data_IF_353535599506
#
_entry.id   IF_353535599506
#
_cell.length_a   1.000
_cell.length_b   1.000
_cell.length_c   1.000
_cell.angle_alpha   90.00
_cell.angle_beta   90.00
_cell.angle_gamma   90.00
#
_symmetry.space_group_name_H-M   'P 1'
#
loop_
_entity.id
_entity.type
_entity.pdbx_description
1 polymer ?
#
# COMPACT_ATOMS: atom_id res chain seq x y z
N UNK A 1 12.10 -7.77 -2.39
CA UNK A 1 12.74 -6.91 -1.89
C UNK A 1 12.04 -6.26 -1.32
N UNK A 2 10.68 -5.67 -1.20
CA UNK A 2 9.64 -5.13 -0.01
C UNK A 2 9.83 -5.90 1.11
N UNK A 3 9.66 -7.17 1.25
CA UNK A 3 9.37 -8.51 2.55
C UNK A 3 10.51 -8.38 3.33
N UNK A 4 12.29 -7.80 2.66
CA UNK A 4 12.74 -7.79 3.62
C UNK A 4 12.92 -6.27 4.45
N UNK A 5 12.60 -5.49 3.86
CA UNK A 5 12.23 -3.84 4.86
C UNK A 5 11.47 -4.51 5.73
N UNK A 6 10.15 -4.74 5.83
CA UNK A 6 9.03 -5.32 6.52
C UNK A 6 9.99 -5.94 7.41
N UNK A 7 10.57 -7.20 7.85
CA UNK A 7 11.33 -8.10 9.06
C UNK A 7 11.91 -7.45 9.46
N UNK A 8 12.55 -6.17 8.85
CA UNK A 8 14.08 -5.86 9.74
C UNK A 8 12.91 -4.91 11.03
N UNK A 9 12.00 -4.02 9.92
CA UNK A 9 11.26 -2.94 10.62
C UNK A 9 10.10 -3.71 11.75
N UNK A 10 10.02 -4.76 12.27
CA UNK A 10 8.97 -5.50 12.63
C UNK A 10 9.89 -6.28 14.02
N UNK A 11 10.93 -6.73 13.74
CA UNK A 11 12.10 -6.97 14.66
C UNK A 11 12.08 -5.70 15.72
N UNK A 12 13.16 -4.78 14.89
CA UNK A 12 13.10 -3.62 15.82
C UNK A 12 11.85 -2.81 16.80
N UNK A 13 10.58 -3.01 16.04
CA UNK A 13 9.31 -2.90 16.82
C UNK A 13 9.68 -3.91 17.88
N UNK A 14 9.64 -4.96 17.73
CA UNK A 14 9.69 -6.26 18.60
C UNK A 14 10.46 -6.05 19.70
N UNK A 15 11.98 -5.51 19.28
CA UNK A 15 12.56 -4.99 20.55
C UNK A 15 12.60 -3.97 21.58
N UNK A 16 11.81 -2.97 20.62
CA UNK A 16 11.00 -1.60 21.38
C UNK A 16 10.19 -1.91 22.51
N UNK A 17 8.96 -2.90 21.75
CA UNK A 17 7.98 -3.51 22.67
C UNK A 17 8.58 -4.04 24.17
N UNK A 18 9.42 -4.98 23.76
CA UNK A 18 9.74 -5.96 24.67
C UNK A 18 10.98 -5.28 25.99
N UNK A 19 11.42 -3.98 25.69
CA UNK A 19 12.06 -3.33 26.68
C UNK A 19 11.00 -2.11 27.56
N UNK A 20 9.67 -2.14 27.04
CA UNK A 20 8.43 -1.32 27.21
C UNK A 20 7.85 -2.21 28.11
N UNK A 21 7.40 -2.95 27.71
CA UNK A 21 6.90 -4.41 29.13
C UNK A 21 8.00 -4.75 29.82
N UNK A 22 9.28 -4.93 29.61
CA UNK A 22 10.02 -4.94 30.92
C UNK A 22 10.10 -3.80 31.96
N UNK A 23 10.07 -3.20 31.33
CA UNK A 23 10.23 -1.27 32.14
C UNK A 23 8.96 -1.78 33.12
N UNK A 24 7.24 -2.06 32.50
CA UNK A 24 6.43 -1.69 33.49
C UNK A 24 6.38 -3.26 34.00
N UNK A 25 7.04 -4.26 33.79
CA UNK A 25 6.89 -5.41 34.52
C UNK A 25 7.68 -4.97 35.98
N UNK A 26 8.87 -4.72 35.65
CA UNK A 26 10.15 -3.91 36.51
C UNK A 26 9.41 -3.34 38.15
N UNK A 27 8.57 -2.33 37.58
CA UNK A 27 8.09 -0.80 38.09
C UNK A 27 6.67 -1.58 38.82
N UNK A 28 6.02 -2.40 38.53
CA UNK A 28 4.98 -3.13 38.81
C UNK A 28 5.41 -3.66 40.30
N UNK A 29 6.45 -4.86 39.85
CA UNK A 29 6.78 -5.71 40.79
C UNK A 29 7.60 -5.08 41.84
N UNK A 30 9.03 -3.81 41.33
CA UNK A 30 8.63 -3.10 42.80
C UNK A 30 7.60 -2.38 43.34
N UNK A 31 6.79 -1.86 42.91
CA UNK A 31 5.42 -1.55 43.68
C UNK A 31 4.62 -2.47 44.43
N UNK A 32 4.70 -3.18 43.89
CA UNK A 32 3.87 -4.72 45.12
C UNK A 32 4.80 -5.25 46.17
N UNK A 33 6.15 -5.18 45.52
CA UNK A 33 6.90 -5.88 46.61
C UNK A 33 6.89 -4.42 48.03
N UNK A 34 6.96 -3.15 47.77
CA UNK A 34 7.00 -2.39 48.86
C UNK A 34 5.42 -2.01 49.11
N UNK A 35 4.24 -2.96 48.99
CA UNK A 35 3.16 -2.67 49.57
C UNK A 35 2.63 -3.81 50.24
N UNK A 36 3.30 -5.16 49.74
CA UNK A 36 3.58 -6.31 50.47
C UNK A 36 4.67 -7.22 50.51
N UNK A 37 4.84 -7.55 51.75
CA UNK A 37 6.17 -8.13 52.24
C UNK A 37 6.58 -9.41 51.47
N UNK A 38 7.72 -9.23 51.04
CA UNK A 38 8.29 -10.00 49.92
C UNK A 38 7.92 -11.43 49.87
N UNK A 39 7.04 -12.35 48.59
CA UNK A 39 6.72 -13.62 49.04
C UNK A 39 7.90 -14.12 48.10
N UNK A 40 8.95 -13.60 47.24
CA UNK A 40 9.81 -14.28 46.24
C UNK A 40 11.12 -13.22 46.61
N UNK A 41 12.30 -14.28 46.16
CA UNK A 41 13.43 -13.50 46.20
C UNK A 41 13.57 -12.45 44.70
N UNK A 42 13.19 -11.30 45.61
CA UNK A 42 13.33 -9.88 44.64
C UNK A 42 14.45 -9.53 44.15
N UNK A 43 15.89 -9.77 44.61
CA UNK A 43 17.42 -9.72 43.76
C UNK A 43 17.39 -10.85 42.63
N UNK A 44 16.96 -12.03 43.07
CA UNK A 44 16.70 -13.16 41.55
C UNK A 44 15.90 -12.44 40.74
N UNK A 45 14.82 -11.77 40.85
CA UNK A 45 13.81 -11.68 39.54
C UNK A 45 14.56 -10.10 39.06
N UNK A 46 15.13 -8.99 39.99
CA UNK A 46 15.77 -7.91 39.38
C UNK A 46 16.83 -8.39 38.09
N UNK A 47 17.73 -9.70 38.99
CA UNK A 47 18.86 -9.77 37.79
C UNK A 47 18.24 -11.08 36.77
N UNK A 48 17.49 -11.42 36.71
CA UNK A 48 16.53 -12.11 35.45
C UNK A 48 16.45 -10.78 34.91
N UNK A 49 15.38 -9.74 34.73
CA UNK A 49 14.91 -8.84 34.48
C UNK A 49 16.22 -7.71 33.24
N UNK A 50 17.28 -7.45 34.25
CA UNK A 50 18.15 -6.96 33.66
C UNK A 50 19.02 -7.94 32.99
N UNK A 51 19.38 -9.31 33.46
CA UNK A 51 19.92 -10.58 31.85
C UNK A 51 19.40 -9.83 30.66
N UNK A 52 17.63 -9.92 30.81
CA UNK A 52 16.72 -9.58 29.82
C UNK A 52 17.42 -8.61 28.86
N UNK A 53 17.15 -7.33 29.13
CA UNK A 53 17.22 -5.91 28.79
C UNK A 53 18.55 -6.53 28.09
N UNK A 54 19.48 -6.84 28.73
CA UNK A 54 20.90 -7.23 28.05
C UNK A 54 21.03 -7.89 26.87
N UNK A 55 20.24 -8.95 26.60
CA UNK A 55 20.17 -9.48 25.65
C UNK A 55 19.41 -9.11 24.89
N UNK A 56 18.42 -8.20 25.18
CA UNK A 56 17.06 -7.44 23.85
C UNK A 56 18.17 -6.21 23.20
N UNK A 57 19.31 -5.82 23.86
CA UNK A 57 20.29 -4.76 23.18
C UNK A 57 21.16 -5.60 22.62
N UNK A 58 21.88 -6.47 22.67
CA UNK A 58 22.46 -7.31 22.31
C UNK A 58 21.77 -7.85 20.63
N UNK A 59 20.60 -8.15 20.65
CA UNK A 59 19.77 -8.59 19.86
C UNK A 59 19.31 -7.24 18.82
N UNK A 60 19.08 -6.14 19.32
CA UNK A 60 19.33 -4.61 18.61
C UNK A 60 20.97 -4.34 18.01
N UNK A 61 21.52 -4.94 18.19
CA UNK A 61 23.19 -4.92 17.41
C UNK A 61 23.09 -5.64 16.56
N UNK A 62 22.63 -7.24 17.00
CA UNK A 62 22.96 -8.21 16.09
C UNK A 62 22.04 -8.06 14.83
N UNK A 63 20.62 -7.19 14.84
CA UNK A 63 20.16 -6.76 13.64
C UNK A 63 20.97 -5.77 12.67
N UNK A 64 21.80 -5.10 13.48
CA UNK A 64 22.52 -4.46 12.32
C UNK A 64 23.70 -5.53 11.55
N UNK A 65 23.90 -6.77 11.94
CA UNK A 65 24.97 -7.10 11.67
C UNK A 65 24.87 -8.23 10.78
N UNK A 66 23.56 -9.49 11.10
CA UNK A 66 22.98 -10.53 10.86
C UNK A 66 22.11 -10.40 10.09
N UNK A 67 22.10 -10.77 8.73
CA UNK A 67 21.39 -10.63 7.10
C UNK A 67 20.30 -12.24 7.26
N UNK A 68 20.73 -13.23 8.11
CA UNK A 68 19.64 -14.40 8.42
C UNK A 68 18.47 -13.70 9.40
N UNK A 69 17.58 -12.85 8.89
CA UNK A 69 16.18 -12.76 9.55
C UNK A 69 15.27 -13.44 10.30
N UNK A 70 14.91 -14.73 9.62
CA UNK A 70 14.65 -16.03 10.30
C UNK A 70 14.75 -16.43 11.86
N UNK A 71 16.14 -16.79 11.13
CA UNK A 71 17.40 -17.53 12.20
C UNK A 71 17.04 -16.48 13.44
N UNK A 72 17.26 -15.29 13.19
CA UNK A 72 17.29 -14.61 14.54
C UNK A 72 16.05 -14.22 15.07
N UNK A 73 14.91 -14.14 14.49
CA UNK A 73 13.58 -14.14 14.82
C UNK A 73 12.81 -15.63 15.97
N UNK A 74 13.48 -16.24 15.29
CA UNK A 74 13.70 -17.99 16.32
C UNK A 74 14.04 -18.36 17.48
N UNK A 75 15.42 -17.68 17.68
CA UNK A 75 16.52 -17.62 18.25
C UNK A 75 15.66 -16.44 19.32
N UNK A 76 15.12 -15.39 18.89
CA UNK A 76 14.74 -14.65 19.90
C UNK A 76 13.48 -14.74 20.49
N UNK A 77 12.22 -15.71 20.35
CA UNK A 77 11.57 -15.90 20.66
C UNK A 77 11.75 -17.35 21.55
N UNK A 78 12.44 -18.37 21.12
CA UNK A 78 12.84 -19.19 21.91
C UNK A 78 14.04 -18.40 23.23
N UNK A 79 14.58 -17.62 23.07
CA UNK A 79 15.16 -16.79 24.16
C UNK A 79 14.24 -16.11 25.05
N UNK A 80 12.73 -15.51 24.80
CA UNK A 80 11.52 -15.08 25.50
C UNK A 80 11.17 -16.00 26.10
N UNK A 81 10.64 -16.88 25.57
CA UNK A 81 10.25 -18.06 25.93
C UNK A 81 11.28 -18.47 27.78
N UNK A 82 12.11 -18.71 27.45
CA UNK A 82 13.00 -19.31 28.17
C UNK A 82 13.28 -17.80 29.56
N UNK A 83 13.39 -17.08 29.18
CA UNK A 83 13.45 -15.59 30.12
C UNK A 83 11.90 -15.51 30.73
N UNK A 84 10.75 -16.18 30.09
CA UNK A 84 9.60 -16.02 30.80
C UNK A 84 9.43 -16.97 31.42
N UNK A 85 10.09 -18.03 30.78
CA UNK A 85 10.18 -19.73 32.44
C UNK A 85 11.03 -19.62 33.91
N UNK A 86 11.73 -18.29 33.18
CA UNK A 86 12.88 -18.04 34.67
C UNK A 86 12.36 -17.13 35.57
N UNK A 87 10.85 -16.06 34.78
CA UNK A 87 10.56 -14.96 35.29
C UNK A 87 9.67 -15.85 36.68
N UNK A 88 8.80 -16.46 35.40
CA UNK A 88 7.54 -17.40 36.47
C UNK A 88 8.33 -18.39 37.35
N UNK A 89 9.23 -19.48 37.49
CA UNK A 89 9.83 -19.57 38.48
C UNK A 89 10.02 -18.51 40.05
N UNK A 90 10.71 -17.83 39.36
CA UNK A 90 11.29 -16.88 40.17
C UNK A 90 9.88 -16.16 41.12
N UNK A 91 9.17 -15.87 40.82
CA UNK A 91 7.83 -15.53 41.08
C UNK A 91 6.64 -16.03 41.85
N UNK A 92 7.92 -17.39 41.56
CA UNK A 92 6.56 -18.91 42.86
C UNK A 92 5.99 -19.56 41.73
N UNK A 93 6.02 -20.27 40.46
CA UNK A 93 5.56 -20.81 39.60
C UNK A 93 4.59 -20.80 39.57
N UNK A 94 3.49 -21.82 40.45
CA UNK A 94 2.07 -21.74 40.42
C UNK A 94 1.63 -20.70 40.89
N UNK A 95 1.81 -19.79 41.98
CA UNK A 95 1.43 -18.58 42.24
C UNK A 95 1.95 -17.78 41.68
N UNK A 96 2.48 -17.69 40.32
CA UNK A 96 2.79 -16.16 39.62
C UNK A 96 1.91 -15.62 38.86
N UNK A 97 1.56 -14.69 39.39
CA UNK A 97 0.28 -13.79 38.14
C UNK A 97 1.11 -13.77 36.84
N UNK A 98 3.01 -13.67 36.85
CA UNK A 98 3.22 -13.41 35.15
C UNK A 98 3.19 -14.08 34.34
N UNK A 99 2.31 -15.43 34.66
CA UNK A 99 1.78 -16.79 33.48
C UNK A 99 1.56 -16.51 32.34
N UNK A 100 0.54 -15.23 32.08
CA UNK A 100 0.23 -14.49 30.78
C UNK A 100 1.42 -14.24 30.08
N UNK A 101 2.27 -14.21 30.66
CA UNK A 101 3.29 -13.56 29.51
C UNK A 101 3.87 -15.15 28.44
N UNK A 102 3.43 -16.23 28.94
CA UNK A 102 3.76 -17.47 27.84
C UNK A 102 3.04 -16.93 26.73
N UNK A 103 1.11 -16.65 26.96
CA UNK A 103 0.53 -16.40 26.13
C UNK A 103 1.16 -15.00 24.76
N UNK A 104 1.52 -13.90 25.40
CA UNK A 104 2.10 -13.12 24.74
C UNK A 104 3.11 -13.33 24.21
N UNK A 105 4.09 -14.28 24.23
CA UNK A 105 4.99 -14.62 23.37
C UNK A 105 4.85 -15.58 22.34
N UNK A 106 3.64 -16.53 22.38
CA UNK A 106 3.07 -17.51 21.89
C UNK A 106 2.43 -16.16 20.53
N UNK A 107 1.44 -15.06 21.12
CA UNK A 107 1.19 -14.49 19.61
C UNK A 107 2.07 -13.48 19.41
N UNK A 108 3.33 -13.03 19.90
CA UNK A 108 4.51 -12.37 19.21
C UNK A 108 4.87 -13.35 17.86
N UNK A 109 5.04 -14.67 18.46
CA UNK A 109 5.78 -15.91 17.79
C UNK A 109 4.33 -15.83 16.29
N UNK A 110 3.21 -16.03 16.34
CA UNK A 110 2.27 -16.27 15.33
C UNK A 110 2.61 -15.24 14.37
N UNK A 111 2.76 -13.97 14.55
CA UNK A 111 2.85 -13.13 14.02
C UNK A 111 4.63 -12.70 13.43
N UNK A 112 5.42 -13.13 13.63
CA UNK A 112 6.99 -13.37 13.23
C UNK A 112 7.11 -14.24 11.99
N UNK A 113 6.90 -15.11 12.65
CA UNK A 113 7.26 -16.78 12.36
C UNK A 113 6.09 -17.72 11.12
N UNK A 114 6.34 -18.32 10.34
CA UNK A 114 5.58 -19.08 9.68
C UNK A 114 4.75 -19.80 10.86
N UNK A 115 3.39 -20.20 10.22
CA UNK A 115 2.27 -21.02 11.23
C UNK A 115 3.21 -22.49 11.63
N UNK A 116 3.68 -23.01 10.73
CA UNK A 116 4.13 -23.80 11.87
C UNK A 116 4.83 -24.11 12.69
N UNK A 117 5.56 -23.40 12.72
CA UNK A 117 6.67 -22.41 13.88
C UNK A 117 6.05 -21.73 15.19
N UNK A 118 4.82 -21.40 14.55
CA UNK A 118 4.26 -20.62 15.90
C UNK A 118 3.39 -21.89 16.85
N UNK A 119 2.69 -23.07 16.18
CA UNK A 119 2.18 -24.24 17.08
C UNK A 119 3.35 -24.86 17.79
N UNK A 120 4.70 -24.84 17.25
CA UNK A 120 5.69 -25.18 17.68
C UNK A 120 6.35 -23.85 19.19
N UNK A 121 5.92 -23.16 18.92
CA UNK A 121 6.21 -22.49 20.19
C UNK A 121 5.23 -22.54 21.45
N UNK A 122 3.56 -22.73 20.86
CA UNK A 122 3.40 -23.23 21.97
C UNK A 122 3.29 -24.12 22.92
N UNK A 123 3.68 -25.27 22.08
CA UNK A 123 4.05 -26.38 22.39
C UNK A 123 5.48 -26.29 23.11
N UNK A 124 6.44 -25.57 22.66
CA UNK A 124 7.50 -25.50 23.62
C UNK A 124 6.85 -24.38 24.69
N UNK A 125 6.38 -23.68 24.95
CA UNK A 125 5.69 -22.49 25.90
C UNK A 125 5.06 -23.71 27.03
N UNK A 126 3.93 -24.41 26.73
CA UNK A 126 3.86 -25.35 27.79
C UNK A 126 4.74 -26.78 28.35
N UNK A 127 5.52 -27.09 27.54
CA UNK A 127 6.89 -27.87 27.99
C UNK A 127 7.69 -26.91 29.00
N UNK A 128 7.65 -26.16 28.71
CA UNK A 128 8.93 -25.23 29.78
C UNK A 128 7.78 -24.80 30.43
N UNK A 129 6.76 -24.35 31.24
CA UNK A 129 5.72 -24.32 31.61
C UNK A 129 5.51 -25.28 32.57
N UNK A 130 5.22 -26.26 32.28
CA UNK A 130 5.17 -27.70 33.34
C UNK A 130 6.32 -28.07 34.01
N UNK A 131 7.12 -28.45 32.89
CA UNK A 131 8.96 -28.63 33.39
C UNK A 131 9.05 -27.99 34.87
N UNK A 132 9.05 -26.31 34.89
CA UNK A 132 8.79 -25.74 35.55
C UNK A 132 8.45 -26.06 37.59
N UNK A 133 6.66 -26.55 36.55
CA UNK A 133 6.33 -27.04 37.83
C UNK A 133 6.18 -28.42 38.65
N UNK A 134 6.18 -29.04 37.55
CA UNK A 134 6.54 -30.71 38.29
C UNK A 134 8.14 -30.50 38.86
N UNK A 135 9.27 -29.98 38.57
CA UNK A 135 10.09 -29.83 38.82
C UNK A 135 10.77 -29.26 40.80
N UNK A 136 9.45 -27.97 40.50
CA UNK A 136 9.60 -27.58 42.09
C UNK A 136 8.31 -28.34 42.96
N UNK A 137 7.41 -28.90 42.13
CA UNK A 137 6.18 -29.72 42.93
C UNK A 137 7.33 -31.11 43.51
N UNK A 138 8.19 -31.44 42.45
CA UNK A 138 8.84 -32.84 43.23
C UNK A 138 10.42 -32.43 44.22
N UNK A 139 10.53 -31.15 44.59
CA UNK A 139 11.54 -30.53 45.40
C UNK A 139 13.14 -30.58 44.57
N UNK A 140 12.35 -31.23 43.30
CA UNK A 140 14.18 -31.20 42.32
C UNK A 140 14.81 -29.56 42.52
N UNK A 141 14.19 -28.85 42.38
CA UNK A 141 14.91 -27.33 42.74
C UNK A 141 14.10 -26.21 43.86
N UNK A 142 14.41 -25.42 43.81
CA UNK A 142 14.02 -24.46 45.57
C UNK A 142 12.74 -24.49 44.54
N UNK A 143 11.79 -24.07 45.23
CA UNK A 143 9.98 -23.86 45.25
C UNK A 143 9.83 -22.34 45.77
N UNK A 144 9.80 -21.92 45.17
CA UNK A 144 9.23 -19.90 46.04
C UNK A 144 7.50 -19.86 46.13
N UNK A 145 7.26 -20.73 45.77
CA UNK A 145 5.65 -21.02 45.88
C UNK A 145 5.25 -20.80 47.76
N UNK A 146 3.81 -20.17 47.85
CA UNK A 146 3.50 -20.12 49.25
C UNK A 146 2.65 -21.05 49.27
N UNK A 147 2.03 -21.54 48.15
CA UNK A 147 1.14 -23.04 47.91
C UNK A 147 1.53 -23.93 47.43
N UNK A 148 1.24 -24.94 48.59
CA UNK A 148 1.38 -26.24 48.01
C UNK A 148 0.47 -27.35 47.46
N UNK A 149 -0.26 -26.97 46.45
CA UNK A 149 -1.29 -27.82 45.97
C UNK A 149 -1.04 -29.27 45.76
N UNK A 150 -1.84 -30.37 46.01
CA UNK A 150 -2.30 -31.48 46.01
C UNK A 150 -2.18 -31.54 44.74
N UNK A 151 -1.95 -32.74 43.84
CA UNK A 151 -1.26 -33.98 42.81
C UNK A 151 -2.90 -33.01 42.01
N UNK A 152 -4.20 -33.52 42.79
CA UNK A 152 -5.44 -33.28 41.39
C UNK A 152 -5.51 -31.49 41.07
N UNK A 153 -5.17 -30.83 42.26
CA UNK A 153 -4.79 -29.56 41.96
C UNK A 153 -4.17 -28.94 40.70
N UNK A 154 -2.53 -29.48 40.67
CA UNK A 154 -1.33 -29.19 39.66
C UNK A 154 -1.73 -29.79 38.80
N UNK A 155 -2.49 -31.13 38.41
CA UNK A 155 -2.51 -31.63 36.85
C UNK A 155 -4.20 -30.84 36.35
N UNK A 156 -5.08 -30.10 37.32
CA UNK A 156 -6.03 -29.18 36.85
C UNK A 156 -5.40 -28.02 36.40
N UNK A 157 -4.48 -27.28 37.00
CA UNK A 157 -3.52 -26.36 36.64
C UNK A 157 -3.24 -26.29 34.87
N UNK A 158 -2.33 -27.64 35.14
CA UNK A 158 -1.68 -27.74 33.71
C UNK A 158 -2.96 -27.94 32.90
N UNK A 159 -3.72 -28.35 32.97
CA UNK A 159 -4.64 -29.26 31.96
C UNK A 159 -5.25 -27.30 31.42
N UNK A 160 -5.22 -26.56 32.32
CA UNK A 160 -6.07 -25.36 32.29
C UNK A 160 -5.03 -24.91 31.15
N UNK A 161 -4.42 -24.77 31.97
CA UNK A 161 -2.73 -23.46 30.51
C UNK A 161 -2.40 -24.53 29.51
N UNK A 162 -2.58 -26.05 29.37
CA UNK A 162 -2.46 -26.53 28.23
C UNK A 162 -3.18 -25.97 27.11
N UNK A 163 -5.23 -26.15 27.40
CA UNK A 163 -5.85 -25.63 27.09
C UNK A 163 -5.44 -24.52 26.02
N UNK A 164 -5.19 -23.50 27.19
CA UNK A 164 -5.14 -22.21 27.28
C UNK A 164 -3.98 -21.86 26.01
N UNK A 165 -3.03 -22.38 26.17
CA UNK A 165 -1.94 -22.11 25.10
C UNK A 165 -2.06 -22.72 23.80
N UNK A 166 -2.86 -23.68 23.20
CA UNK A 166 -3.00 -24.04 22.37
C UNK A 166 -4.73 -23.26 21.73
N UNK A 167 -5.12 -22.94 22.43
CA UNK A 167 -6.39 -21.58 22.02
C UNK A 167 -5.53 -20.53 21.39
N UNK A 168 -4.74 -20.24 22.27
CA UNK A 168 -4.40 -18.81 22.14
C UNK A 168 -3.11 -18.90 20.73
N UNK A 169 -2.36 -20.55 20.46
CA UNK A 169 -2.05 -20.06 19.28
C UNK A 169 -2.31 -20.61 18.24
N UNK A 170 -3.66 -21.21 18.54
CA UNK A 170 -4.40 -21.08 17.26
C UNK A 170 -4.96 -20.22 16.46
N UNK A 171 -5.82 -19.59 17.69
CA UNK A 171 -6.51 -17.84 17.08
C UNK A 171 -5.81 -17.00 16.59
N UNK A 172 -4.25 -16.96 17.47
CA UNK A 172 -3.59 -16.04 16.69
C UNK A 172 -2.84 -16.48 15.51
N UNK A 173 -2.72 -17.77 15.38
CA UNK A 173 -2.28 -18.59 14.29
C UNK A 173 -3.24 -18.27 13.10
N UNK A 174 -4.50 -18.05 13.38
CA UNK A 174 -5.73 -17.68 12.19
C UNK A 174 -5.12 -16.37 12.12
N UNK A 175 -5.71 -15.34 13.03
CA UNK A 175 -5.59 -14.09 13.02
C UNK A 175 -4.24 -13.87 12.02
N UNK A 176 -3.13 -14.17 12.22
CA UNK A 176 -1.88 -14.02 12.02
C UNK A 176 -1.90 -14.40 10.01
N UNK A 177 -1.98 -15.33 9.69
CA UNK A 177 -2.57 -16.08 8.37
C UNK A 177 -3.79 -15.09 7.87
N UNK A 178 -4.95 -14.68 8.59
CA UNK A 178 -5.82 -13.86 7.93
C UNK A 178 -5.07 -12.08 7.83
N UNK A 179 -4.24 -11.48 8.55
CA UNK A 179 -3.86 -10.55 8.12
C UNK A 179 -2.67 -10.39 7.40
N UNK A 180 -1.71 -11.41 6.76
CA UNK A 180 -1.07 -11.41 5.88
C UNK A 180 -2.04 -11.81 4.37
N UNK A 181 -2.69 -12.63 4.63
CA UNK A 181 -3.81 -12.67 3.74
C UNK A 181 -4.59 -11.03 2.53
N UNK A 182 -5.03 -10.69 4.36
CA UNK A 182 -5.19 -9.02 3.55
C UNK A 182 -4.13 -8.08 2.85
N UNK A 183 -2.79 -7.94 3.66
CA UNK A 183 -1.49 -7.35 3.04
C UNK A 183 -1.31 -7.55 1.79
N UNK A 184 -0.98 -9.08 1.71
CA UNK A 184 -0.95 -10.20 -0.23
C UNK A 184 -2.23 -8.83 -1.07
N UNK A 185 -3.46 -9.35 -0.74
CA UNK A 185 -4.80 -9.01 -1.40
C UNK A 185 -4.52 -7.53 -1.18
N UNK A 186 -4.36 -6.39 -1.17
CA UNK A 186 -3.69 -5.05 -1.07
C UNK A 186 -2.87 -4.88 -1.69
N UNK A 187 -1.56 -5.12 -1.45
CA UNK A 187 -0.64 -4.91 -2.61
C UNK A 187 -1.09 -5.26 -4.21
N UNK A 188 -1.84 -6.27 -4.22
CA UNK A 188 -2.00 -7.04 -5.10
C UNK A 188 -3.28 -5.84 -6.34
N UNK A 189 -3.88 -5.16 -5.57
CA UNK A 189 -5.28 -4.28 -5.76
C UNK A 189 -4.43 -2.74 -5.85
N UNK A 190 -3.53 -2.54 -5.32
CA UNK A 190 -2.83 -1.07 -5.73
C UNK A 190 -1.98 -1.67 -6.61
N UNK A 191 -1.32 -2.40 -6.62
CA UNK A 191 -0.53 -2.76 -7.90
C UNK A 191 -1.41 -2.64 -9.23
N UNK A 192 -2.81 -3.21 -9.14
CA UNK A 192 -3.75 -2.69 -10.43
C UNK A 192 -3.89 -1.90 -11.02
N UNK A 193 -4.13 -1.27 -9.66
CA UNK A 193 -4.95 0.36 -9.99
C UNK A 193 -3.48 0.95 -10.47
N UNK A 194 -2.01 1.14 -9.94
CA UNK A 194 -1.30 1.73 -10.74
C UNK A 194 -0.91 1.17 -12.38
N UNK A 195 -1.49 0.27 -12.52
CA UNK A 195 -1.59 -0.53 -13.84
C UNK A 195 -1.97 -0.23 -14.89
N UNK A 196 -3.68 0.27 -14.04
CA UNK A 196 -4.47 0.60 -14.86
C UNK A 196 -4.61 2.63 -15.23
N UNK A 197 -4.11 2.97 -13.80
CA UNK A 197 -3.81 4.72 -14.34
C UNK A 197 -2.89 4.85 -15.04
N UNK A 198 -1.66 3.85 -15.26
CA UNK A 198 -0.57 4.37 -16.19
C UNK A 198 -1.26 3.77 -17.83
N UNK A 199 -1.92 2.59 -17.77
CA UNK A 199 -2.28 2.15 -19.07
C UNK A 199 -3.77 3.48 -19.72
N UNK A 200 -4.17 3.85 -18.58
CA UNK A 200 -5.06 5.44 -18.93
C UNK A 200 -4.40 6.68 -19.43
N UNK A 201 -3.27 6.78 -18.67
CA UNK A 201 -2.45 7.87 -19.20
C UNK A 201 -1.99 7.65 -20.73
N UNK A 202 -1.58 6.46 -20.73
CA UNK A 202 -0.82 6.11 -22.30
C UNK A 202 -2.13 6.36 -23.42
N UNK A 203 -3.09 5.45 -22.84
CA UNK A 203 -4.16 5.34 -24.02
C UNK A 203 -4.33 6.53 -24.44
N UNK A 204 -4.32 8.02 -23.65
CA UNK A 204 -4.69 9.42 -23.40
C UNK A 204 -3.50 9.84 -24.63
N UNK A 205 -2.16 9.87 -23.92
CA UNK A 205 -1.11 10.43 -25.00
C UNK A 205 -1.20 9.95 -26.21
N UNK A 206 -1.52 8.42 -26.53
CA UNK A 206 -1.29 7.92 -27.58
C UNK A 206 -1.71 8.13 -29.03
N UNK A 207 -3.59 8.75 -28.37
CA UNK A 207 -4.39 9.45 -29.29
C UNK A 207 -3.88 10.37 -30.53
N UNK A 208 -3.72 10.24 -31.66
CA UNK A 208 -2.85 10.92 -33.00
C UNK A 208 -3.92 12.44 -32.80
N UNK A 209 -4.75 12.61 -32.67
CA UNK A 209 -5.83 13.53 -32.42
C UNK A 209 -5.27 14.62 -31.11
N UNK A 210 -5.38 15.65 -31.07
CA UNK A 210 -5.37 16.56 -29.88
C UNK A 210 -6.81 16.13 -28.80
N UNK A 211 -6.38 16.33 -27.62
CA UNK A 211 -7.38 16.05 -27.03
C UNK A 211 -7.33 17.25 -25.46
N UNK A 212 -8.27 17.30 -25.99
CA UNK A 212 -8.16 18.81 -24.31
C UNK A 212 -9.65 17.89 -23.44
N UNK A 213 -9.90 18.52 -22.14
CA UNK A 213 -10.74 18.39 -21.32
C UNK A 213 -10.92 19.61 -20.50
N UNK A 214 -11.68 20.29 -19.87
CA UNK A 214 -12.42 20.64 -19.27
C UNK A 214 -13.60 20.58 -18.03
N UNK A 215 -13.33 21.21 -17.36
CA UNK A 215 -14.66 21.40 -16.34
C UNK A 215 -16.04 21.68 -16.99
N UNK A 216 -17.00 21.98 -16.13
CA UNK A 216 -18.14 22.31 -16.54
C UNK A 216 -18.15 24.47 -16.59
N UNK A 217 -17.47 24.99 -15.63
CA UNK A 217 -16.61 26.18 -15.90
C UNK A 217 -16.30 26.43 -17.33
N UNK A 218 -15.48 25.83 -18.40
CA UNK A 218 -14.62 25.66 -19.53
C UNK A 218 -13.25 25.91 -19.19
N UNK A 219 -13.07 25.64 -18.18
CA UNK A 219 -11.55 25.76 -17.83
C UNK A 219 -10.64 24.30 -18.09
N UNK A 220 -9.36 24.35 -18.47
CA UNK A 220 -8.70 23.19 -19.17
C UNK A 220 -8.34 21.89 -17.84
N UNK A 221 -8.80 21.01 -18.10
CA UNK A 221 -8.29 20.25 -16.41
C UNK A 221 -7.06 18.94 -17.11
N UNK A 222 -6.93 18.64 -18.42
CA UNK A 222 -6.36 17.88 -19.33
C UNK A 222 -6.09 17.99 -20.63
N UNK A 223 -4.57 17.69 -21.15
CA UNK A 223 -4.39 18.00 -22.10
C UNK A 223 -3.47 16.86 -22.77
N UNK A 224 -3.59 16.14 -23.88
CA UNK A 224 -2.52 15.24 -23.91
C UNK A 224 -1.96 15.49 -24.99
N UNK A 225 -0.41 15.02 -25.46
CA UNK A 225 0.77 15.30 -26.43
C UNK A 225 0.21 15.54 -27.60
N UNK A 226 -0.83 15.13 -28.34
CA UNK A 226 -0.93 15.40 -29.72
C UNK A 226 -1.82 17.29 -29.18
N UNK A 227 -2.22 17.56 -28.46
CA UNK A 227 -2.56 18.84 -28.67
C UNK A 227 -1.86 20.04 -27.75
N UNK A 228 -1.11 19.51 -27.15
CA UNK A 228 0.45 20.62 -27.26
C UNK A 228 1.25 20.42 -28.56
N UNK A 229 1.37 19.48 -28.73
CA UNK A 229 2.13 19.66 -30.49
C UNK A 229 0.70 20.71 -31.79
N UNK A 230 -0.23 20.39 -31.59
CA UNK A 230 -1.05 20.91 -32.61
C UNK A 230 -1.20 22.63 -32.01
N UNK A 231 -1.10 22.93 -31.20
CA UNK A 231 -1.59 23.99 -30.36
C UNK A 231 -0.28 24.97 -29.82
N UNK A 232 0.83 24.03 -30.48
CA UNK A 232 2.44 24.54 -29.98
C UNK A 232 2.57 25.06 -28.80
N UNK A 233 1.94 24.49 -27.65
CA UNK A 233 1.94 24.90 -26.32
C UNK A 233 2.27 23.86 -25.33
N UNK A 234 2.75 24.09 -24.05
CA UNK A 234 3.03 23.55 -23.02
C UNK A 234 1.76 23.37 -22.56
N UNK A 235 1.91 22.20 -21.49
CA UNK A 235 0.90 21.74 -20.91
C UNK A 235 0.28 22.26 -19.83
N UNK A 236 1.40 23.00 -19.23
CA UNK A 236 1.64 24.44 -18.29
C UNK A 236 0.78 25.42 -18.69
N UNK A 237 1.02 25.93 -20.11
CA UNK A 237 0.33 27.11 -20.62
C UNK A 237 -1.24 26.83 -20.89
N UNK A 238 -1.47 25.74 -20.72
CA UNK A 238 -3.06 25.25 -21.11
C UNK A 238 -3.47 25.03 -20.27
N UNK A 239 -3.15 24.43 -19.09
CA UNK A 239 -4.17 24.19 -17.96
C UNK A 239 -4.59 25.23 -17.20
N UNK A 240 -5.83 25.11 -16.66
CA UNK A 240 -6.17 26.24 -15.82
C UNK A 240 -6.41 27.36 -16.49
N UNK A 241 -6.69 27.70 -17.64
CA UNK A 241 -6.94 28.48 -18.67
C UNK A 241 -8.33 28.03 -19.33
N UNK A 242 -9.10 29.30 -19.75
CA UNK A 242 -10.78 28.90 -20.81
C UNK A 242 -9.83 28.30 -21.72
N UNK A 243 -10.75 27.56 -22.39
CA UNK A 243 -10.94 26.01 -23.60
C UNK A 243 -11.23 27.73 -24.98
N UNK A 244 -12.03 28.44 -24.51
CA UNK A 244 -11.92 29.35 -25.91
C UNK A 244 -11.39 30.67 -26.08
N UNK A 245 -10.75 30.74 -25.28
CA UNK A 245 -9.59 31.62 -25.58
C UNK A 245 -8.75 30.87 -26.40
N UNK A 246 -8.27 29.74 -26.67
CA UNK A 246 -7.29 29.09 -27.62
C UNK A 246 -7.57 29.05 -28.33
N UNK A 247 -8.88 29.76 -29.34
CA UNK A 247 -8.76 30.08 -30.61
C UNK A 247 -9.53 31.17 -30.90
N UNK A 248 -9.75 31.53 -32.75
CA UNK A 248 -10.42 32.51 -32.77
C UNK A 248 -11.63 32.72 -33.17
N UNK A 249 -12.20 31.35 -33.23
CA UNK A 249 -13.37 31.11 -33.60
C UNK A 249 -13.67 30.51 -32.46
N UNK A 250 -15.41 30.56 -32.18
CA UNK A 250 -15.70 30.20 -31.00
C UNK A 250 -15.96 28.52 -31.58
N UNK A 251 -15.73 27.97 -30.37
CA UNK A 251 -16.21 26.54 -30.11
C UNK A 251 -17.52 26.11 -30.40
N UNK A 252 -17.68 24.94 -31.00
CA UNK A 252 -19.29 24.28 -31.02
C UNK A 252 -19.44 23.82 -29.37
N UNK A 253 -20.71 24.79 -29.43
CA UNK A 253 -21.51 24.57 -27.99
C UNK A 253 -22.01 23.10 -27.95
N UNK A 254 -22.05 22.63 -26.97
CA UNK A 254 -21.95 21.25 -26.96
C UNK A 254 -23.78 20.84 -26.03
N UNK A 255 -24.67 20.73 -26.83
CA UNK A 255 -26.15 20.58 -26.61
C UNK A 255 -26.01 19.43 -25.82
N UNK A 256 -27.23 18.57 -26.24
CA UNK A 256 -27.37 17.01 -25.52
C UNK A 256 -26.74 16.26 -26.73
N UNK A 257 -26.19 16.84 -27.35
CA UNK A 257 -25.63 16.25 -28.72
C UNK A 257 -24.17 16.17 -28.67
N UNK A 258 -23.47 15.32 -29.42
CA UNK A 258 -21.93 15.73 -29.68
C UNK A 258 -22.01 17.22 -31.07
N UNK A 259 -21.53 18.07 -30.72
CA UNK A 259 -21.02 19.16 -31.42
C UNK A 259 -19.95 18.94 -32.27
N UNK A 260 -20.05 19.73 -33.21
CA UNK A 260 -18.66 19.47 -34.46
C UNK A 260 -18.81 20.90 -35.12
N UNK A 261 -17.49 21.37 -35.71
CA UNK A 261 -16.97 22.41 -36.06
C UNK A 261 -15.94 22.41 -36.63
N UNK A 262 -15.66 23.76 -37.47
CA UNK A 262 -13.87 23.76 -37.86
C UNK A 262 -14.05 25.14 -37.08
N UNK A 263 -12.44 25.22 -36.71
CA UNK A 263 -12.09 26.48 -35.56
C UNK A 263 -10.68 26.84 -36.35
N UNK A 264 -10.37 27.96 -36.37
CA UNK A 264 -9.07 28.84 -37.26
C UNK A 264 -8.01 28.90 -35.44
N UNK A 265 -7.07 28.52 -35.56
CA UNK A 265 -6.32 28.34 -34.67
C UNK A 265 -4.82 29.53 -35.22
N UNK A 266 -4.26 30.62 -35.15
CA UNK A 266 -3.07 30.86 -35.19
C UNK A 266 -1.96 30.46 -34.27
N UNK A 267 -0.47 29.98 -35.06
CA UNK A 267 0.76 29.52 -34.98
C UNK A 267 1.17 30.12 -34.28
N UNK A 268 2.18 29.76 -33.46
CA UNK A 268 4.02 30.81 -33.03
C UNK A 268 3.92 31.08 -33.87
N UNK A 269 3.97 30.75 -35.31
CA UNK A 269 4.80 31.41 -36.35
C UNK A 269 4.08 32.01 -37.25
N UNK A 270 2.88 32.21 -36.90
CA UNK A 270 1.97 33.17 -37.52
C UNK A 270 1.15 32.45 -38.31
N UNK A 271 1.40 31.61 -39.18
CA UNK A 271 0.21 30.28 -39.96
C UNK A 271 -1.31 29.94 -38.95
N UNK A 272 -1.85 30.26 -39.98
CA UNK A 272 -3.51 30.18 -39.73
C UNK A 272 -3.89 28.62 -39.91
N UNK A 273 -3.97 27.61 -38.92
CA UNK A 273 -4.44 26.46 -39.01
C UNK A 273 -6.16 26.25 -39.06
N UNK A 274 -6.29 25.25 -39.77
CA UNK A 274 -7.80 25.00 -39.44
C UNK A 274 -7.99 23.18 -38.80
N UNK A 275 -8.67 23.68 -37.88
CA UNK A 275 -8.63 22.45 -37.02
C UNK A 275 -10.12 22.48 -36.97
N UNK A 276 -10.68 20.64 -36.82
CA UNK A 276 -12.22 20.19 -36.96
C UNK A 276 -11.90 19.57 -35.60
N UNK A 277 -13.11 20.29 -34.75
CA UNK A 277 -13.24 20.25 -33.36
C UNK A 277 -14.39 19.44 -33.32
N UNK A 278 -14.49 18.45 -31.98
CA UNK A 278 -15.69 17.32 -31.87
C UNK A 278 -15.21 18.11 -30.15
N UNK A 279 -16.60 18.30 -29.61
CA UNK A 279 -16.99 18.32 -28.77
C UNK A 279 -18.00 17.45 -27.86
N UNK A 280 -17.92 17.10 -27.01
CA UNK A 280 -18.42 15.67 -26.15
C UNK A 280 -18.82 15.98 -24.47
N UNK A 281 -19.79 16.04 -23.98
CA UNK A 281 -19.81 16.06 -22.74
C UNK A 281 -19.41 14.76 -22.31
N UNK A 282 -18.66 14.83 -20.92
CA UNK A 282 -17.84 13.83 -20.13
C UNK A 282 -19.08 13.84 -19.07
N UNK A 283 -19.60 12.74 -18.68
CA UNK A 283 -20.06 12.29 -17.90
C UNK A 283 -20.23 10.80 -17.25
N UNK A 284 -20.12 10.92 -15.94
CA UNK A 284 -20.17 9.46 -15.20
C UNK A 284 -21.03 8.89 -15.14
N UNK A 285 -21.36 7.43 -15.52
CA UNK A 285 -22.90 6.44 -15.54
C UNK A 285 -23.39 6.87 -14.18
N UNK A 286 -24.60 7.64 -13.86
CA UNK A 286 -25.42 7.61 -13.36
C UNK A 286 -25.39 8.96 -12.32
N UNK A 287 -24.40 9.86 -12.80
CA UNK A 287 -23.87 10.67 -12.32
C UNK A 287 -24.25 12.38 -13.64
N UNK A 288 -24.29 13.27 -13.45
CA UNK A 288 -24.16 14.52 -14.43
C UNK A 288 -23.41 15.37 -14.72
N UNK A 289 -23.33 15.53 -16.10
CA UNK A 289 -21.81 16.38 -16.98
C UNK A 289 -21.30 16.32 -15.78
N UNK A 290 -20.20 16.11 -15.66
CA UNK A 290 -18.48 16.58 -15.17
C UNK A 290 -17.95 18.00 -15.60
N UNK A 291 -17.52 18.01 -16.65
CA UNK A 291 -17.64 18.44 -18.05
C UNK A 291 -17.33 18.25 -19.64
N UNK A 292 -16.46 18.91 -20.05
CA UNK A 292 -16.41 18.61 -21.48
C UNK A 292 -14.89 17.94 -21.98
N UNK A 293 -15.25 17.21 -23.74
CA UNK A 293 -14.40 16.51 -23.79
C UNK A 293 -14.06 17.36 -25.90
N UNK A 294 -12.74 17.95 -25.71
CA UNK A 294 -12.75 18.54 -27.29
C UNK A 294 -11.56 17.80 -27.80
N UNK A 295 -12.11 17.09 -29.43
CA UNK A 295 -10.85 16.54 -29.42
C UNK A 295 -10.60 17.51 -31.08
N UNK A 296 -9.46 17.22 -31.95
CA UNK A 296 -8.99 18.09 -32.37
C UNK A 296 -8.08 17.53 -33.38
N UNK A 297 -8.52 17.53 -35.00
CA UNK A 297 -7.86 17.26 -36.13
C UNK A 297 -7.58 18.59 -36.68
N UNK A 298 -6.01 18.14 -37.23
CA UNK A 298 -5.68 18.83 -38.17
C UNK A 298 -6.33 18.96 -39.44
N UNK A 299 -6.73 20.18 -40.42
CA UNK A 299 -7.36 19.77 -41.78
C UNK A 299 -6.70 20.83 -42.86
N UNK A 300 -5.46 21.27 -42.36
CA UNK A 300 -5.33 22.37 -42.84
C UNK A 300 -4.44 21.60 -44.44
N UNK A 301 -3.92 20.84 -44.74
CA UNK A 301 -3.52 20.04 -46.00
C UNK A 301 -4.59 19.58 -46.86
N UNK A 302 -5.45 18.95 -45.91
CA UNK A 302 -6.76 18.53 -46.61
C UNK A 302 -7.67 19.56 -47.55
N UNK A 303 -7.38 20.61 -46.61
CA UNK A 303 -8.09 21.92 -47.28
C UNK A 303 -7.23 22.64 -48.11
N UNK A 304 -5.83 22.64 -48.06
CA UNK A 304 -5.17 23.02 -48.88
C UNK A 304 -4.84 22.83 -50.22
N UNK A 305 -5.27 21.15 -50.47
CA UNK A 305 -5.36 20.11 -51.37
C UNK A 305 -6.38 20.26 -52.40
N UNK A 306 -7.91 20.15 -51.51
CA UNK A 306 -8.96 20.40 -52.14
C UNK A 306 -9.40 22.06 -52.68
N UNK A 307 -8.34 23.02 -52.10
CA UNK A 307 -8.41 24.11 -52.67
C UNK A 307 -7.61 23.84 -54.49
N UNK A 308 -6.51 23.50 -53.97
CA UNK A 308 -5.61 23.28 -54.96
C UNK A 308 -6.27 22.42 -56.26
N UNK A 309 -6.79 21.38 -55.99
CA UNK A 309 -7.67 20.16 -56.63
C UNK A 309 -8.89 21.65 -57.54
N UNK A 310 -9.86 22.32 -56.49
CA UNK A 310 -10.99 22.77 -57.60
C UNK A 310 -9.87 24.01 -58.63
N UNK A 311 -8.62 24.52 -58.10
CA UNK A 311 -8.46 25.76 -58.72
C UNK A 311 -8.07 24.87 -60.28
N UNK A 312 -7.21 23.56 -60.26
CA UNK A 312 -6.51 22.95 -61.32
C UNK A 312 -8.57 22.85 -62.15
N UNK A 313 -8.94 22.11 -61.30
CA UNK A 313 -11.11 22.01 -62.43
C UNK A 313 -11.62 23.24 -62.89
N UNK A 314 -11.11 24.47 -62.46
CA UNK A 314 -11.52 25.52 -63.04
C UNK A 314 -10.38 25.69 -64.23
N UNK A 315 -9.02 25.81 -64.03
CA UNK A 315 -8.09 25.61 -65.30
C UNK A 315 -8.51 24.77 -66.51
N UNK A 316 -8.83 23.55 -65.74
CA UNK A 316 -9.43 22.57 -67.06
C UNK A 316 -10.71 23.11 -67.63
N UNK A 317 -11.67 23.59 -67.09
CA UNK A 317 -12.65 23.86 -67.37
C UNK A 317 -12.49 25.29 -68.87
N UNK A 318 -12.28 25.84 -68.21
CA UNK A 318 -11.93 27.41 -68.64
C UNK A 318 -10.84 26.91 -70.19
N UNK A 319 -9.81 25.95 -70.14
CA UNK A 319 -9.05 25.17 -71.23
C UNK A 319 -9.92 24.65 -72.13
N UNK A 320 -10.83 24.06 -71.65
CA UNK A 320 -11.60 22.93 -72.67
C UNK A 320 -12.47 24.07 -73.26
N UNK A 321 -13.22 25.44 -72.58
CA UNK A 321 -14.35 26.08 -73.65
C UNK A 321 -12.96 27.01 -74.08
N UNK A 322 -11.79 27.70 -73.65
CA UNK A 322 -11.02 28.52 -74.30
C UNK A 322 -10.76 27.26 -76.35
N UNK A 323 -10.26 26.02 -75.75
CA UNK A 323 -10.40 25.16 -76.90
C UNK A 323 -11.44 24.94 -78.13
N UNK A 324 -12.74 24.82 -77.11
CA UNK A 324 -14.08 24.90 -78.17
C UNK A 324 -14.18 26.35 -78.82
N UNK A 325 -14.20 26.97 -78.33
CA UNK A 325 -14.20 28.57 -78.87
C UNK A 325 -13.20 28.69 -79.91
N UNK A 326 -12.15 28.33 -79.96
CA UNK A 326 -11.06 28.65 -80.62
C UNK A 326 -11.12 27.77 -81.93
N UNK A 327 -11.50 26.34 -81.30
CA UNK A 327 -12.33 25.60 -83.00
C UNK A 327 -13.49 26.17 -83.79
N UNK A 328 -14.28 27.25 -83.23
CA UNK A 328 -15.52 27.51 -83.40
C UNK A 328 -14.99 29.11 -84.21
N UNK A 329 -14.15 29.44 -84.26
CA UNK A 329 -13.63 30.62 -85.11
C UNK A 329 -12.39 30.22 -86.11
N UNK A 330 -12.12 29.19 -85.95
CA UNK A 330 -11.36 28.14 -86.79
C UNK A 330 -11.75 28.01 -88.10
N UNK A 331 -13.28 27.94 -87.80
CA UNK A 331 -14.19 26.88 -88.46
C UNK A 331 -15.02 27.84 -89.13
N UNK A 332 -14.98 28.60 -89.51
CA UNK A 332 -16.22 29.61 -90.79
C UNK A 332 -17.03 28.58 -91.48
#
# INVERSE_FOLDING_TARGET
MQSMFDERLWLNWLVKVRIIILTFLLGIELAIARLTPNQFPLRLFVNIILLWYTISVFYLLLLSFWEERRIQSLLQVVTDLAMVTLVVYATGGVDSSLNFLYPLVIIVACILLPRAWAYLTGALAFILYVTVLELTYFEVIPSYSTTHPGMGALQAIIFVNLFGYLAVAYLAGLLAAKLRQVDVKLLHTRGALEDLQALHENIIQSISGGLITTGLDGYVTLVNTAAQELLERQEDDLLGHPVDQLFLDPLPSVGSERAHGEVRFVASNGFCKTLRVMATALAVPGRRTIGYVYTFDDLTEIRRLERDLRIQDRLAAVGRLAAAIAHEIRNP
#
